data_IF_133472026351
#
_entry.id   IF_133472026351
#
_cell.length_a   1.000
_cell.length_b   1.000
_cell.length_c   1.000
_cell.angle_alpha   90.00
_cell.angle_beta   90.00
_cell.angle_gamma   90.00
#
_symmetry.space_group_name_H-M   'P 1'
#
loop_
_entity.id
_entity.type
_entity.pdbx_description
1 polymer ?
#
# COMPACT_ATOMS: atom_id res chain seq x y z
N UNK A 1 18.02 2.24 -3.85
CA UNK A 1 17.49 3.33 -5.08
C UNK A 1 16.75 4.20 -4.01
N UNK A 2 16.47 5.64 -3.79
CA UNK A 2 15.94 6.51 -2.97
C UNK A 2 14.62 5.89 -4.25
N UNK A 3 13.18 6.43 -3.29
CA UNK A 3 11.83 6.18 -3.67
C UNK A 3 11.21 6.47 -4.96
N UNK A 4 12.45 7.69 -5.27
CA UNK A 4 12.27 8.61 -6.77
C UNK A 4 13.04 7.75 -7.84
N UNK A 5 14.37 6.81 -7.63
CA UNK A 5 14.88 6.12 -8.77
C UNK A 5 14.58 5.08 -9.58
N UNK A 6 12.94 4.39 -9.47
CA UNK A 6 12.46 3.77 -10.61
C UNK A 6 12.41 3.92 -11.75
N UNK A 7 12.46 3.63 -12.79
CA UNK A 7 12.10 4.08 -13.82
C UNK A 7 10.49 4.50 -14.25
N UNK A 8 9.89 4.66 -15.40
CA UNK A 8 8.47 4.61 -15.43
C UNK A 8 7.96 3.62 -15.73
N UNK A 9 8.22 2.76 -15.62
CA UNK A 9 7.65 1.64 -15.67
C UNK A 9 7.23 0.36 -14.39
N UNK A 10 8.85 1.10 -13.21
CA UNK A 10 8.35 0.34 -12.27
C UNK A 10 8.29 0.91 -11.09
N UNK A 11 7.79 0.84 -9.89
CA UNK A 11 7.87 1.31 -8.97
C UNK A 11 8.60 0.58 -7.09
N UNK A 12 8.72 1.30 -6.48
CA UNK A 12 9.41 1.08 -5.91
C UNK A 12 8.95 0.40 -4.23
N UNK A 13 9.40 -0.77 -4.46
CA UNK A 13 8.92 -1.57 -2.95
C UNK A 13 9.83 -2.07 -1.87
N UNK A 14 9.67 -2.10 -0.74
CA UNK A 14 10.23 -2.14 0.17
C UNK A 14 10.71 -3.84 1.18
N UNK A 15 11.17 -4.13 0.80
CA UNK A 15 11.26 -5.58 1.60
C UNK A 15 12.09 -5.54 2.26
N UNK A 16 11.44 -5.84 3.21
CA UNK A 16 12.01 -5.75 4.95
C UNK A 16 12.94 -6.67 5.47
N UNK A 17 13.87 -6.55 4.62
CA UNK A 17 15.56 -7.22 4.99
C UNK A 17 15.36 -6.47 6.44
N UNK A 18 15.87 -6.69 7.65
CA UNK A 18 15.54 -6.17 8.61
C UNK A 18 17.06 -5.30 8.89
N UNK A 19 17.64 -4.99 7.87
CA UNK A 19 18.76 -4.45 7.55
C UNK A 19 18.03 -3.10 7.69
N UNK A 20 18.81 -1.86 8.23
CA UNK A 20 18.60 -0.42 8.39
C UNK A 20 18.76 0.69 7.72
N UNK A 21 18.58 -0.37 6.25
CA UNK A 21 18.99 0.56 5.05
C UNK A 21 17.88 1.07 4.02
N UNK A 22 18.28 2.15 4.08
CA UNK A 22 16.87 2.80 3.38
C UNK A 22 17.04 3.00 1.26
N UNK A 23 16.95 1.60 1.17
CA UNK A 23 16.87 1.42 -0.57
C UNK A 23 15.80 0.78 -0.45
N UNK A 24 15.31 0.93 -1.60
CA UNK A 24 13.46 0.07 -1.92
C UNK A 24 14.23 -0.85 -3.40
N UNK A 25 13.40 -2.15 -3.58
CA UNK A 25 13.87 -2.63 -5.16
C UNK A 25 12.53 -2.01 -6.11
N UNK A 26 13.06 -2.06 -7.32
CA UNK A 26 12.29 -1.62 -8.62
C UNK A 26 11.59 -2.94 -8.78
N UNK A 27 10.27 -2.85 -8.65
CA UNK A 27 9.11 -3.63 -9.10
C UNK A 27 8.65 -3.18 -10.55
N UNK A 28 8.44 -3.86 -11.54
CA UNK A 28 7.38 -3.34 -12.47
C UNK A 28 6.00 -3.41 -12.04
N UNK A 29 5.42 -2.69 -12.75
CA UNK A 29 3.79 -2.39 -12.20
C UNK A 29 3.67 -0.85 -11.88
N UNK A 30 2.65 -0.72 -11.57
CA UNK A 30 1.71 0.56 -10.93
C UNK A 30 2.71 0.79 -9.69
N UNK A 31 2.31 2.23 -9.09
CA UNK A 31 3.17 2.25 -7.69
C UNK A 31 1.54 3.08 -6.63
N UNK A 32 1.39 1.75 -5.57
CA UNK A 32 -0.05 1.84 -5.03
C UNK A 32 0.04 3.48 -4.09
N UNK A 33 1.26 3.66 -3.77
CA UNK A 33 1.35 5.09 -2.88
C UNK A 33 1.18 6.14 -3.41
N UNK A 34 1.49 6.25 -4.72
CA UNK A 34 1.98 7.56 -5.76
C UNK A 34 0.50 7.07 -6.41
N UNK A 35 -0.30 6.19 -6.49
CA UNK A 35 -0.87 6.71 -7.71
C UNK A 35 -0.99 6.70 -9.37
N UNK A 36 0.30 5.77 -9.41
CA UNK A 36 0.73 6.45 -11.21
C UNK A 36 0.62 5.12 -11.90
N UNK A 37 1.33 5.03 -13.05
CA UNK A 37 1.21 3.76 -13.94
C UNK A 37 -0.25 3.05 -14.42
N UNK A 38 -1.22 3.45 -13.94
CA UNK A 38 -2.60 3.13 -14.12
C UNK A 38 -3.18 4.48 -15.58
N UNK A 39 -4.40 3.89 -15.89
CA UNK A 39 -4.97 4.43 -16.78
C UNK A 39 -6.25 5.50 -16.15
N UNK A 40 -6.73 6.54 -17.07
CA UNK A 40 -7.91 7.74 -15.86
C UNK A 40 -9.04 6.84 -15.54
N UNK A 41 -9.33 6.04 -14.88
CA UNK A 41 -10.49 5.42 -14.00
C UNK A 41 -10.09 4.13 -13.45
N UNK A 42 -8.78 4.00 -13.26
CA UNK A 42 -7.74 2.69 -12.41
C UNK A 42 -7.52 3.33 -11.24
N UNK A 43 -7.13 2.72 -10.37
CA UNK A 43 -6.20 3.15 -9.33
C UNK A 43 -5.16 1.66 -9.22
N UNK A 44 -4.18 1.85 -8.53
CA UNK A 44 -2.97 1.00 -7.98
C UNK A 44 -3.30 0.22 -6.82
N UNK A 45 -3.54 -0.89 -6.93
CA UNK A 45 -3.95 -1.87 -6.01
C UNK A 45 -2.41 -2.80 -5.92
N UNK A 46 -1.83 -3.29 -4.65
CA UNK A 46 -1.00 -4.89 -4.70
C UNK A 46 -2.24 -5.87 -4.60
N UNK A 47 -1.66 -6.52 -5.85
CA UNK A 47 -2.38 -7.93 -5.88
C UNK A 47 -1.99 -9.40 -5.49
N UNK A 48 -0.25 -9.30 -5.21
CA UNK A 48 0.18 -10.48 -4.29
C UNK A 48 1.28 -9.36 -3.67
N UNK A 49 0.86 -8.74 -2.27
CA UNK A 49 1.85 -7.95 -1.51
C UNK A 49 2.95 -8.66 -0.76
N UNK A 50 3.51 -9.77 -1.33
CA UNK A 50 4.48 -10.54 -0.29
C UNK A 50 5.23 -10.43 -1.29
N UNK A 51 5.16 -10.34 -2.57
CA UNK A 51 5.97 -10.11 -3.53
C UNK A 51 6.51 -8.94 -4.23
N UNK A 52 5.72 -8.29 -3.91
CA UNK A 52 4.95 -6.81 -4.12
C UNK A 52 4.66 -6.37 -5.43
N UNK A 53 3.70 -7.51 -6.24
CA UNK A 53 3.29 -7.04 -7.41
C UNK A 53 2.16 -5.83 -7.25
N UNK A 54 1.60 -5.80 -8.14
CA UNK A 54 0.57 -4.64 -8.57
C UNK A 54 -0.36 -4.77 -9.68
N UNK A 55 -1.57 -4.05 -9.08
CA UNK A 55 -2.83 -4.43 -10.42
C UNK A 55 -3.37 -2.94 -10.17
N UNK A 56 -3.58 -2.82 -12.02
CA UNK A 56 -4.57 -1.53 -11.99
C UNK A 56 -5.84 -2.36 -12.25
N UNK A 57 -6.92 -1.62 -11.28
CA UNK A 57 -8.37 -2.20 -11.21
C UNK A 57 -9.35 -0.72 -11.01
N UNK A 58 -10.43 -0.92 -11.52
CA UNK A 58 -11.46 0.25 -11.73
C UNK A 58 -11.34 0.62 -9.71
N UNK A 59 -11.10 2.04 -9.79
CA UNK A 59 -11.03 3.22 -8.52
C UNK A 59 -12.35 2.64 -7.26
N UNK A 60 -11.64 2.39 -6.85
CA UNK A 60 -12.69 1.99 -5.23
C UNK A 60 -13.27 3.39 -4.92
N UNK A 61 -14.19 3.37 -3.70
CA UNK A 61 -14.70 4.64 -3.45
C UNK A 61 -14.59 4.62 -1.90
N UNK A 62 -14.50 3.53 -1.25
CA UNK A 62 -14.17 3.68 -0.05
C UNK A 62 -13.42 4.63 0.88
N UNK A 63 -13.88 5.48 1.63
CA UNK A 63 -12.83 6.47 2.57
C UNK A 63 -12.25 5.93 3.57
N UNK A 64 -11.34 6.20 3.46
CA UNK A 64 -10.19 5.94 4.69
C UNK A 64 -11.23 5.93 6.42
N UNK A 65 -10.76 4.45 6.61
CA UNK A 65 -11.86 4.51 8.36
C UNK A 65 -13.20 3.81 7.79
N UNK A 66 -13.68 3.26 6.15
CA UNK A 66 -14.58 2.58 5.81
C UNK A 66 -14.29 1.04 6.22
N UNK A 67 -15.28 0.73 6.07
CA UNK A 67 -15.51 -1.49 6.47
C UNK A 67 -14.72 -1.76 4.83
N UNK A 68 -14.50 -2.48 5.02
CA UNK A 68 -13.98 -3.47 3.30
C UNK A 68 -13.70 -4.92 3.37
N UNK A 69 -13.96 -5.46 2.03
CA UNK A 69 -13.88 -7.06 1.64
C UNK A 69 -13.16 -7.15 0.99
N UNK A 70 -12.34 -6.15 0.12
CA UNK A 70 -11.11 -5.86 -0.86
C UNK A 70 -10.73 -4.91 -1.35
N UNK A 71 -9.85 -5.06 -1.58
CA UNK A 71 -8.39 -3.76 -1.62
C UNK A 71 -8.74 -2.60 -2.78
N UNK A 72 -9.56 -3.20 -3.65
CA UNK A 72 -10.47 -2.30 -4.86
C UNK A 72 -11.42 -1.72 -4.56
N UNK A 73 -12.05 -1.84 -3.35
CA UNK A 73 -13.07 -1.36 -2.90
C UNK A 73 -12.59 0.38 -2.08
N UNK A 74 -11.64 0.43 -1.82
CA UNK A 74 -10.90 1.10 -1.04
C UNK A 74 -10.43 2.28 -2.20
N UNK A 75 -10.96 3.55 -2.09
CA UNK A 75 -10.20 4.73 -2.24
C UNK A 75 -8.62 4.60 -3.12
N UNK A 76 -8.51 5.00 -4.27
CA UNK A 76 -6.93 5.45 -4.71
C UNK A 76 -6.22 5.88 -3.67
N UNK A 77 -4.78 5.00 -3.08
CA UNK A 77 -4.16 5.17 -2.29
C UNK A 77 -4.02 4.56 -0.91
N UNK A 78 -5.55 3.69 -1.23
CA UNK A 78 -6.16 3.04 0.44
C UNK A 78 -5.96 1.63 0.23
N UNK A 79 -5.86 0.84 1.05
CA UNK A 79 -5.75 -0.70 0.89
C UNK A 79 -6.69 -0.97 2.18
N UNK A 80 -7.13 -2.82 2.17
CA UNK A 80 -8.24 -3.22 3.06
C UNK A 80 -7.74 -3.91 3.55
N UNK A 81 -7.21 -3.59 5.02
CA UNK A 81 -6.33 -4.17 6.04
C UNK A 81 -7.11 -4.71 7.07
N UNK A 82 -6.61 -5.89 7.62
CA UNK A 82 -7.31 -6.57 8.84
C UNK A 82 -7.17 -5.35 10.28
N UNK A 83 -7.97 -5.16 11.00
CA UNK A 83 -7.19 -4.69 12.42
C UNK A 83 -7.36 -5.55 13.51
N UNK A 84 -6.41 -5.85 14.01
CA UNK A 84 -5.94 -6.95 14.68
C UNK A 84 -6.79 -7.14 15.90
N UNK A 85 -6.86 -6.10 16.66
CA UNK A 85 -7.97 -5.83 17.94
C UNK A 85 -9.24 -5.90 17.40
N UNK A 86 -9.84 -5.83 15.97
CA UNK A 86 -11.60 -6.02 16.04
C UNK A 86 -12.11 -7.30 16.07
N UNK A 87 -13.23 -7.45 16.91
CA UNK A 87 -13.57 -9.08 17.36
C UNK A 87 -15.43 -8.62 17.12
N UNK A 88 -15.94 -9.23 16.20
CA UNK A 88 -15.41 -10.33 15.11
C UNK A 88 -14.39 -9.69 14.32
N UNK A 89 -13.07 -10.18 12.93
CA UNK A 89 -12.08 -9.84 13.00
C UNK A 89 -12.60 -8.68 11.36
N UNK A 90 -12.80 -7.76 11.47
CA UNK A 90 -13.20 -6.43 10.71
C UNK A 90 -12.05 -5.98 9.31
N UNK A 91 -11.99 -5.65 8.31
CA UNK A 91 -10.95 -4.94 7.44
C UNK A 91 -11.53 -3.63 7.12
N UNK A 92 -10.19 -2.64 7.85
CA UNK A 92 -10.91 -1.51 6.90
C UNK A 92 -9.85 -0.84 5.90
N UNK A 93 -10.37 0.47 5.26
CA UNK A 93 -9.50 1.15 4.15
C UNK A 93 -8.72 1.40 5.53
N UNK A 94 -7.08 1.53 4.84
CA UNK A 94 -6.61 2.40 5.29
C UNK A 94 -5.07 3.08 4.45
N UNK A 95 -4.68 4.26 4.32
CA UNK A 95 -4.15 5.05 4.08
C UNK A 95 -2.46 3.79 3.45
N UNK A 96 -1.98 3.76 2.44
CA UNK A 96 -0.69 3.52 2.73
C UNK A 96 0.48 4.51 2.76
N UNK A 97 1.61 4.14 3.18
CA UNK A 97 2.98 5.58 3.82
C UNK A 97 4.05 4.96 3.44
N UNK A 98 4.56 5.78 3.45
CA UNK A 98 6.29 5.93 3.26
C UNK A 98 7.05 7.17 3.73
N UNK A 99 8.22 7.62 3.62
CA UNK A 99 8.62 9.10 4.14
C UNK A 99 8.04 9.75 3.33
N UNK A 100 8.05 9.70 1.99
CA UNK A 100 7.24 11.11 1.44
C UNK A 100 5.63 11.17 1.06
N UNK A 101 5.02 9.82 1.79
CA UNK A 101 3.64 10.22 2.33
C UNK A 101 3.71 9.53 3.85
N UNK A 102 3.77 10.52 4.62
CA UNK A 102 3.35 10.30 6.12
C UNK A 102 2.17 9.94 6.65
N UNK A 103 1.81 9.68 7.60
CA UNK A 103 0.56 9.12 7.82
C UNK A 103 0.37 10.84 8.85
N UNK A 104 -1.29 10.55 8.48
CA UNK A 104 -2.07 12.12 8.93
C UNK A 104 -2.48 11.52 10.50
N UNK A 105 -2.88 13.02 10.93
CA UNK A 105 -3.92 12.78 12.74
C UNK A 105 -3.05 11.68 13.62
N UNK A 106 -1.55 11.91 13.62
CA UNK A 106 -0.83 11.26 14.98
C UNK A 106 -0.68 9.66 14.36
N UNK A 107 -1.01 8.69 13.39
CA UNK A 107 -1.24 7.48 12.71
C UNK A 107 0.15 7.39 12.92
N UNK A 108 0.65 5.96 12.93
CA UNK A 108 2.11 5.73 12.72
C UNK A 108 2.13 4.56 11.65
N UNK A 109 2.96 4.51 10.83
CA UNK A 109 3.28 4.20 9.60
C UNK A 109 3.91 2.76 9.75
N UNK A 110 3.12 1.98 9.87
CA UNK A 110 3.43 0.37 10.44
C UNK A 110 3.81 -0.90 9.33
N UNK A 111 4.40 -1.33 9.79
CA UNK A 111 4.22 -2.83 8.76
C UNK A 111 3.23 -3.78 9.28
N UNK A 112 2.87 -4.03 8.39
CA UNK A 112 1.66 -5.52 8.46
C UNK A 112 2.50 -6.55 9.69
N UNK A 113 1.88 -7.50 10.85
CA UNK A 113 2.49 -8.06 11.32
C UNK A 113 3.26 -9.66 10.45
N UNK A 114 4.16 -9.41 11.56
CA UNK A 114 5.32 -10.32 10.14
C UNK A 114 4.71 -11.85 9.84
N UNK A 115 4.61 -12.02 8.49
CA UNK A 115 3.77 -13.38 7.63
C UNK A 115 3.25 -12.34 7.46
N UNK A 116 2.81 -11.09 6.89
CA UNK A 116 2.20 -10.16 6.55
C UNK A 116 2.95 -9.05 5.39
N UNK A 117 2.50 -8.35 4.31
CA UNK A 117 3.59 -8.57 3.40
C UNK A 117 4.43 -7.18 2.75
N UNK A 118 5.07 -6.65 2.10
CA UNK A 118 5.84 -5.56 2.01
C UNK A 118 5.48 -4.44 2.20
N UNK A 119 4.09 -3.99 2.79
CA UNK A 119 3.11 -3.11 2.42
C UNK A 119 3.48 -1.94 3.75
N UNK A 120 3.59 -1.32 4.21
CA UNK A 120 3.54 0.19 5.30
C UNK A 120 2.17 0.54 5.36
N UNK A 121 1.67 1.08 6.15
CA UNK A 121 -0.09 1.57 6.08
C UNK A 121 -0.04 2.41 7.08
N UNK A 122 -1.01 3.49 7.37
CA UNK A 122 -1.41 4.02 8.61
C UNK A 122 -1.85 3.34 9.56
N UNK A 123 -1.94 3.45 10.59
CA UNK A 123 -2.21 2.92 11.91
C UNK A 123 -2.69 3.61 13.07
#
# INVERSE_FOLDING_TARGET
SNTSDCDEQSHCIWPWLETTEDWGICRPGCDPIRQTGCNQDEACYFEDPDVGSTLCWTAGNLEEGATCSMSDLCAPGLDCILEPDSNPFEYYCRAYCDPEHPCTGGQTCTALPPGMPLQKVCH
#
